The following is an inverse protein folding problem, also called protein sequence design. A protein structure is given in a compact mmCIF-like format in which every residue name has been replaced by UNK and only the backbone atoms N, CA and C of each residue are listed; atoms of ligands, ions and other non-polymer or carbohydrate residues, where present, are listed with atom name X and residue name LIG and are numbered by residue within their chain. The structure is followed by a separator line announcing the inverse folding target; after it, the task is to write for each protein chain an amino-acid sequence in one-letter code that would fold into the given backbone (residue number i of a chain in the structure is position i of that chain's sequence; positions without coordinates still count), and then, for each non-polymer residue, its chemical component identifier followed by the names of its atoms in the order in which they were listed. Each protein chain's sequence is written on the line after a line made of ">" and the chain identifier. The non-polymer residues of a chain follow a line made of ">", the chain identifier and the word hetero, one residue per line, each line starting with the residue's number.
data_IF_563011638204
#
_entry.id   IF_563011638204
#
_cell.length_a   1.000
_cell.length_b   1.000
_cell.length_c   1.000
_cell.angle_alpha   90.00
_cell.angle_beta   90.00
_cell.angle_gamma   90.00
#
_symmetry.space_group_name_H-M   'P 1'
#
loop_
_entity.id
_entity.type
_entity.pdbx_description
1 polymer ?
#
# COMPACT_ATOMS: atom_id res chain seq x y z
N UNK A 1 -5.32 -9.72 11.30
CA UNK A 1 -5.39 -8.43 10.96
C UNK A 1 -4.23 -8.62 9.69
N UNK A 2 -4.21 -7.95 8.86
CA UNK A 2 -3.00 -7.07 7.94
C UNK A 2 -2.09 -6.31 8.47
N UNK A 3 -0.71 -6.71 8.05
CA UNK A 3 0.42 -5.59 8.10
C UNK A 3 0.76 -4.37 7.35
N UNK A 4 0.58 -2.97 7.54
CA UNK A 4 0.84 -1.98 6.34
C UNK A 4 2.27 -1.57 7.00
N UNK A 5 3.47 -1.03 6.09
CA UNK A 5 4.29 -0.02 6.43
C UNK A 5 5.11 0.30 5.20
N UNK A 6 5.17 1.53 5.76
CA UNK A 6 5.16 2.90 5.02
C UNK A 6 6.56 3.84 4.88
N UNK A 7 7.47 4.15 4.34
CA UNK A 7 8.89 5.01 4.72
C UNK A 7 8.79 6.06 3.49
N UNK A 8 9.45 7.36 3.86
CA UNK A 8 9.70 8.38 3.08
C UNK A 8 11.03 9.12 3.94
N UNK A 9 12.07 9.60 3.46
CA UNK A 9 13.29 9.54 3.81
C UNK A 9 14.19 10.16 2.96
N UNK A 10 15.51 10.01 3.65
CA UNK A 10 16.94 10.30 3.21
C UNK A 10 17.57 8.97 2.53
N UNK A 11 17.29 7.76 3.39
CA UNK A 11 18.04 6.52 2.79
C UNK A 11 17.03 6.29 1.76
N UNK A 12 17.93 5.84 0.48
CA UNK A 12 18.03 5.08 -0.53
C UNK A 12 17.71 3.49 -0.72
N UNK A 13 17.60 3.17 0.70
CA UNK A 13 17.39 1.36 0.79
C UNK A 13 15.79 1.23 1.24
N UNK A 14 15.10 2.07 0.80
CA UNK A 14 12.97 1.80 1.26
C UNK A 14 13.36 0.86 1.35
N UNK A 15 13.00 -0.16 0.08
CA UNK A 15 12.48 -1.80 -0.09
C UNK A 15 13.18 -2.15 1.18
N UNK A 16 14.00 -2.34 2.13
CA UNK A 16 14.66 -2.70 2.98
C UNK A 16 14.41 -2.69 3.98
N UNK A 17 13.93 -1.26 4.67
CA UNK A 17 13.16 -0.42 5.24
C UNK A 17 11.88 -1.29 5.65
N UNK A 18 11.24 -1.49 4.42
CA UNK A 18 9.59 -1.63 4.53
C UNK A 18 9.94 -2.77 5.01
N UNK A 19 10.96 -4.17 4.12
CA UNK A 19 10.77 -5.17 4.28
C UNK A 19 10.70 -5.14 5.97
N UNK A 20 11.64 -5.03 6.56
CA UNK A 20 11.71 -5.37 7.92
C UNK A 20 11.02 -4.57 8.73
N UNK A 21 10.15 -3.91 8.24
CA UNK A 21 9.00 -3.31 9.22
C UNK A 21 8.39 -4.32 9.05
N UNK A 22 7.91 -4.63 7.76
CA UNK A 22 6.90 -5.74 7.40
C UNK A 22 7.50 -7.42 8.62
N UNK A 23 8.50 -7.64 8.39
CA UNK A 23 9.17 -8.48 9.42
C UNK A 23 8.82 -8.52 11.04
N UNK A 24 8.38 -7.59 11.39
CA UNK A 24 7.99 -7.10 12.59
C UNK A 24 6.23 -6.80 12.89
N UNK A 25 5.68 -7.09 11.52
CA UNK A 25 4.20 -6.94 11.30
C UNK A 25 3.92 -8.54 11.05
N UNK A 26 4.91 -9.16 10.86
CA UNK A 26 4.19 -10.84 10.30
C UNK A 26 3.42 -11.19 10.94
N UNK A 27 3.35 -11.60 12.58
CA UNK A 27 2.10 -12.28 12.99
C UNK A 27 0.50 -11.54 12.90
N UNK A 28 0.43 -10.41 12.26
CA UNK A 28 -0.70 -9.61 11.69
C UNK A 28 -1.37 -10.61 10.52
N UNK A 29 -0.49 -11.35 9.68
CA UNK A 29 -0.37 -11.62 8.30
C UNK A 29 0.79 -12.25 7.57
N UNK A 30 0.34 -13.46 7.39
CA UNK A 30 1.52 -14.56 6.64
C UNK A 30 0.93 -15.07 5.64
N UNK A 31 0.18 -14.80 5.17
CA UNK A 31 -0.23 -15.55 3.95
C UNK A 31 0.36 -14.88 2.52
N UNK A 32 0.27 -13.89 2.33
CA UNK A 32 1.12 -13.07 1.46
C UNK A 32 1.86 -11.79 2.17
N UNK A 33 3.10 -11.62 1.15
CA UNK A 33 3.19 -10.30 1.79
C UNK A 33 4.25 -9.19 0.36
N UNK A 34 4.69 -8.03 0.39
CA UNK A 34 4.95 -7.27 -1.18
C UNK A 34 5.50 -5.72 -0.40
N UNK A 35 6.05 -5.60 -1.22
CA UNK A 35 6.98 -4.49 -1.45
C UNK A 35 6.49 -3.25 -2.54
N UNK A 36 6.85 -2.24 -2.53
CA UNK A 36 6.46 -1.30 -3.78
C UNK A 36 7.37 -0.31 -3.39
N UNK A 37 8.16 0.53 -4.64
CA UNK A 37 9.03 1.50 -4.49
C UNK A 37 9.06 2.00 -5.62
N UNK A 38 9.45 3.16 -5.86
CA UNK A 38 9.30 4.06 -6.83
C UNK A 38 10.82 4.02 -7.61
N UNK A 39 10.59 4.14 -9.08
CA UNK A 39 11.61 3.56 -9.96
C UNK A 39 11.23 4.56 -11.33
N UNK A 40 11.93 5.97 -11.04
CA UNK A 40 11.65 6.66 -11.92
C UNK A 40 10.44 7.51 -11.73
N UNK A 41 9.77 7.22 -13.32
CA UNK A 41 8.29 7.69 -12.80
C UNK A 41 7.07 6.83 -12.72
N UNK A 42 7.82 5.38 -12.80
CA UNK A 42 6.54 4.18 -12.01
C UNK A 42 7.04 3.80 -10.77
N UNK A 43 6.16 3.08 -10.22
CA UNK A 43 6.48 2.21 -9.15
C UNK A 43 6.52 0.90 -9.51
N UNK A 44 7.67 0.18 -8.81
CA UNK A 44 7.94 -0.90 -9.36
C UNK A 44 7.27 -1.76 -7.65
N UNK A 45 7.27 -3.35 -7.86
CA UNK A 45 6.54 -4.53 -6.97
C UNK A 45 7.51 -5.63 -6.95
N UNK A 46 7.55 -6.02 -5.66
CA UNK A 46 7.94 -7.42 -5.41
C UNK A 46 7.09 -8.22 -4.59
N UNK A 47 6.07 -9.37 -4.76
CA UNK A 47 5.31 -9.94 -4.42
C UNK A 47 5.63 -11.22 -4.27
N UNK A 48 5.57 -12.06 -2.89
CA UNK A 48 5.16 -12.69 -2.77
C UNK A 48 4.70 -13.89 -1.83
N UNK A 49 4.16 -14.83 -2.22
CA UNK A 49 2.81 -15.89 -1.45
C UNK A 49 3.71 -16.66 -0.23
N UNK A 50 2.82 -16.62 0.86
CA UNK A 50 3.84 -17.38 2.34
C UNK A 50 3.99 -16.54 3.03
N UNK A 51 5.09 -16.51 4.15
CA UNK A 51 5.94 -15.91 4.95
C UNK A 51 6.68 -15.41 4.71
N UNK A 52 7.11 -14.12 5.04
CA UNK A 52 8.30 -13.41 4.91
C UNK A 52 9.32 -14.17 5.56
N UNK A 53 9.40 -14.48 6.92
CA UNK A 53 11.05 -14.86 7.44
C UNK A 53 12.06 -14.45 6.76
N UNK A 54 12.83 -14.96 6.39
CA UNK A 54 14.16 -15.03 6.30
C UNK A 54 14.29 -13.95 4.68
N UNK A 55 12.95 -13.56 4.55
CA UNK A 55 13.51 -13.27 3.05
C UNK A 55 14.50 -11.61 2.51
N UNK A 56 15.02 -11.87 1.66
CA UNK A 56 15.49 -10.47 1.50
C UNK A 56 14.80 -9.89 -0.14
N UNK A 57 14.86 -8.71 -0.29
CA UNK A 57 14.31 -8.22 -1.44
C UNK A 57 15.49 -7.20 -2.35
N UNK A 58 15.20 -7.70 -3.57
CA UNK A 58 15.73 -7.00 -4.91
C UNK A 58 15.15 -5.97 -5.46
N UNK A 59 14.51 -4.82 -4.88
CA UNK A 59 14.03 -3.77 -6.05
C UNK A 59 14.99 -2.88 -5.67
N UNK A 60 14.88 -1.74 -7.05
CA UNK A 60 16.13 -0.69 -6.90
C UNK A 60 16.03 0.53 -5.56
N UNK A 61 17.13 1.38 -5.49
CA UNK A 61 16.97 1.93 -4.83
C UNK A 61 16.01 3.15 -4.66
N UNK A 62 15.56 3.49 -3.68
CA UNK A 62 14.73 4.49 -3.75
C UNK A 62 14.59 4.96 -2.18
N UNK A 63 13.95 6.20 -1.83
CA UNK A 63 13.84 7.03 -0.85
C UNK A 63 12.41 6.77 -0.52
N UNK A 64 11.79 6.19 -1.07
CA UNK A 64 10.38 6.06 -0.66
C UNK A 64 9.44 4.58 -0.91
N UNK A 65 8.70 3.93 0.33
CA UNK A 65 8.55 2.54 -0.23
C UNK A 65 7.29 2.35 0.46
N UNK A 66 6.17 1.45 0.36
CA UNK A 66 5.45 1.00 1.18
C UNK A 66 5.18 -0.79 0.99
N UNK A 67 4.65 -1.65 2.00
CA UNK A 67 4.60 -2.83 2.01
C UNK A 67 3.39 -3.06 2.32
N UNK A 68 3.09 -4.42 2.90
CA UNK A 68 1.70 -5.23 3.45
C UNK A 68 2.05 -6.55 3.40
N UNK A 69 1.63 -7.32 4.48
CA UNK A 69 1.53 -8.79 5.21
C UNK A 69 -0.03 -8.62 4.81
N UNK A 70 -0.16 -9.26 4.28
CA UNK A 70 -1.81 -10.35 4.04
C UNK A 70 -2.52 -11.56 4.75
N UNK A 71 -3.32 -11.00 5.64
CA UNK A 71 -4.26 -12.12 6.05
C UNK A 71 -5.48 -12.19 5.11
N UNK A 72 -5.37 -13.21 4.30
CA UNK A 72 -6.27 -13.50 3.37
C UNK A 72 -7.78 -13.39 3.31
N UNK A 73 -8.84 -12.34 3.28
CA UNK A 73 -9.99 -12.14 3.49
C UNK A 73 -10.89 -12.11 2.17
N UNK A 74 -10.67 -11.74 1.16
CA UNK A 74 -11.24 -11.89 -0.49
C UNK A 74 -10.15 -11.97 -1.32
N UNK A 75 -10.53 -13.10 -2.14
CA UNK A 75 -10.02 -13.73 -3.57
C UNK A 75 -8.81 -14.85 -2.80
N UNK A 76 -7.78 -15.67 -3.79
CA UNK A 76 -6.63 -16.51 -3.31
C UNK A 76 -5.62 -16.23 -2.45
N UNK A 77 -4.59 -17.45 -2.19
CA UNK A 77 -3.32 -16.51 -1.70
C UNK A 77 -3.02 -16.87 -3.17
N UNK A 78 -2.51 -15.52 -3.51
CA UNK A 78 -2.00 -15.63 -5.06
C UNK A 78 -0.92 -14.67 -5.22
N UNK A 79 0.22 -14.18 -5.89
CA UNK A 79 0.79 -13.54 -6.57
C UNK A 79 0.05 -11.97 -6.86
N UNK A 80 -0.68 -12.28 -7.98
CA UNK A 80 -1.79 -11.69 -8.50
C UNK A 80 -2.53 -10.42 -6.81
N UNK A 81 -3.38 -11.74 -6.21
CA UNK A 81 -3.88 -10.99 -4.80
C UNK A 81 -3.34 -10.26 -3.60
N UNK A 82 -1.60 -10.40 -3.87
CA UNK A 82 -1.26 -10.18 -3.09
C UNK A 82 -0.64 -8.51 -2.79
N UNK A 83 -1.07 -7.70 -2.02
CA UNK A 83 -0.73 -6.18 -1.83
C UNK A 83 0.88 -5.76 -1.93
N UNK A 84 1.52 -4.85 -2.36
CA UNK A 84 0.79 -3.25 -2.94
C UNK A 84 -0.46 -3.95 -4.48
N UNK A 85 -1.27 -3.26 -4.47
CA UNK A 85 -1.97 -3.25 -5.97
C UNK A 85 -1.71 -2.12 -6.82
N UNK A 86 -1.40 -2.04 -7.84
CA UNK A 86 -1.19 -1.13 -9.01
C UNK A 86 -2.21 -0.65 -9.74
N UNK A 87 -2.35 0.44 -10.15
CA UNK A 87 -3.49 1.37 -11.04
C UNK A 87 -2.85 0.58 -12.58
N UNK A 88 -3.69 0.91 -13.39
CA UNK A 88 -3.30 0.87 -15.09
C UNK A 88 -1.97 1.30 -15.47
N UNK A 89 -1.68 2.27 -15.04
CA UNK A 89 -0.65 3.13 -15.43
C UNK A 89 1.14 2.74 -14.49
N UNK A 90 0.61 2.01 -13.75
CA UNK A 90 1.52 1.73 -12.61
C UNK A 90 2.05 2.87 -12.26
N UNK A 91 1.71 4.09 -11.65
CA UNK A 91 1.99 5.40 -11.53
C UNK A 91 1.47 5.29 -9.45
N UNK A 92 0.44 4.83 -9.67
CA UNK A 92 -0.04 4.12 -8.12
C UNK A 92 -0.43 3.43 -7.51
N UNK A 93 0.52 2.98 -6.10
CA UNK A 93 0.68 1.63 -5.48
C UNK A 93 -0.32 2.26 -4.06
N UNK A 94 -0.94 1.33 -4.05
CA UNK A 94 -1.52 0.86 -2.90
C UNK A 94 -1.92 -0.25 -1.94
N UNK A 95 -1.83 0.00 -0.19
CA UNK A 95 -1.86 -0.88 0.42
C UNK A 95 -3.14 -0.70 1.48
N UNK A 96 -3.82 -1.68 1.68
CA UNK A 96 -5.01 -1.32 2.68
C UNK A 96 -5.10 -2.94 3.72
N UNK A 97 -6.00 -2.11 4.81
CA UNK A 97 -6.76 -3.19 5.84
C UNK A 97 -7.90 -2.91 5.67
N UNK A 98 -8.91 -3.68 5.44
CA UNK A 98 -10.08 -3.19 5.55
C UNK A 98 -10.67 -4.29 4.61
N UNK A 99 -11.91 -4.09 4.49
CA UNK A 99 -12.76 -4.15 3.63
C UNK A 99 -13.69 -3.15 2.76
N UNK A 100 -13.90 -3.10 1.82
CA UNK A 100 -14.33 -2.10 0.58
C UNK A 100 -15.99 -2.66 0.45
N UNK A 101 -17.15 -2.53 1.15
CA UNK A 101 -17.73 -3.31 0.97
C UNK A 101 -18.85 -2.96 -0.40
N UNK A 102 -18.32 -1.89 -1.04
CA UNK A 102 -19.20 -1.47 -1.95
C UNK A 102 -18.34 -1.79 -3.56
N UNK A 103 -17.12 -2.92 -3.09
CA UNK A 103 -15.74 -2.72 -4.16
C UNK A 103 -16.71 -3.06 -5.69
N UNK A 104 -18.01 -3.85 -5.47
CA UNK A 104 -18.20 -4.81 -6.97
C UNK A 104 -18.93 -3.46 -7.72
N UNK A 105 -19.65 -2.83 -6.98
CA UNK A 105 -20.26 -1.29 -7.73
C UNK A 105 -19.01 -0.28 -8.30
N UNK A 106 -18.29 -0.16 -7.71
CA UNK A 106 -16.83 0.86 -7.99
C UNK A 106 -16.40 0.00 -8.98
N UNK A 107 -15.82 -1.21 -9.21
CA UNK A 107 -15.54 -1.95 -10.12
C UNK A 107 -16.00 -1.98 -11.08
N UNK A 108 -17.44 -2.27 -11.14
CA UNK A 108 -18.18 -2.17 -12.27
C UNK A 108 -18.26 -0.84 -12.97
N UNK A 109 -18.19 0.02 -12.53
CA UNK A 109 -18.19 1.86 -12.54
C UNK A 109 -16.66 1.87 -13.23
N UNK A 110 -15.18 1.27 -12.80
CA UNK A 110 -14.39 1.46 -13.14
C UNK A 110 -14.17 0.86 -14.68
N UNK A 111 -14.83 -0.49 -14.72
CA UNK A 111 -14.71 -1.50 -15.92
C UNK A 111 -15.29 -0.67 -17.15
N UNK A 112 -16.50 0.02 -16.77
CA UNK A 112 -16.78 0.89 -17.70
C UNK A 112 -16.41 2.18 -18.16
N UNK A 113 -15.07 2.28 -17.32
CA UNK A 113 -14.19 4.07 -17.50
C UNK A 113 -13.07 3.06 -18.16
N UNK A 114 -12.81 2.07 -18.49
CA UNK A 114 -11.65 1.04 -19.31
C UNK A 114 -10.43 1.17 -18.71
N UNK A 115 -10.79 0.83 -16.96
CA UNK A 115 -9.70 0.21 -16.32
C UNK A 115 -9.85 -1.23 -16.17
N UNK A 116 -8.53 -1.64 -16.41
CA UNK A 116 -8.12 -3.26 -16.32
C UNK A 116 -7.88 -3.57 -15.06
N UNK A 117 -8.23 -4.69 -13.75
CA UNK A 117 -8.29 -5.23 -13.14
C UNK A 117 -7.91 -7.09 -13.39
N UNK A 118 -6.42 -6.99 -12.44
CA UNK A 118 -5.60 -8.30 -12.67
C UNK A 118 -5.85 -8.96 -11.11
N UNK A 119 -6.38 -8.55 -9.97
CA UNK A 119 -6.36 -9.39 -8.81
C UNK A 119 -8.00 -9.65 -8.61
N UNK A 120 -8.58 -10.46 -7.95
CA UNK A 120 -9.88 -10.67 -7.36
C UNK A 120 -9.95 -9.76 -5.77
N UNK A 121 -9.57 -8.79 -5.51
CA UNK A 121 -9.16 -8.33 -4.26
C UNK A 121 -10.68 -7.53 -4.45
N UNK A 122 -10.97 -6.80 -3.06
CA UNK A 122 -11.58 -5.92 -2.88
C UNK A 122 -10.64 -4.27 -2.98
N UNK A 123 -9.26 -4.66 -3.00
CA UNK A 123 -8.85 -2.96 -2.64
C UNK A 123 -8.41 -3.04 -4.09
N UNK A 124 -8.04 -3.10 -5.41
CA UNK A 124 -7.69 -3.06 -6.46
C UNK A 124 -8.09 -1.64 -7.17
N UNK A 125 -9.95 -1.74 -6.44
CA UNK A 125 -10.86 -0.49 -7.23
C UNK A 125 -9.92 0.54 -6.26
N UNK A 126 -9.54 0.97 -5.35
CA UNK A 126 -8.97 2.19 -4.48
C UNK A 126 -7.68 2.79 -5.31
N UNK A 127 -7.19 1.81 -6.22
CA UNK A 127 -5.80 2.41 -6.99
C UNK A 127 -6.68 2.83 -8.49
N UNK A 128 -7.49 2.57 -8.94
CA UNK A 128 -8.09 2.65 -9.95
C UNK A 128 -8.94 3.74 -9.86
N UNK A 129 -9.37 4.11 -8.61
CA UNK A 129 -9.94 4.98 -8.12
C UNK A 129 -9.26 6.63 -7.96
N UNK A 130 -8.24 6.33 -7.86
CA UNK A 130 -6.99 7.41 -7.33
C UNK A 130 -6.72 7.89 -8.59
N UNK A 131 -6.57 6.69 -9.96
CA UNK A 131 -6.24 6.89 -10.67
C UNK A 131 -7.13 8.09 -11.55
N UNK A 132 -8.29 7.64 -11.51
CA UNK A 132 -9.44 8.36 -12.12
C UNK A 132 -9.36 9.53 -11.53
N UNK A 133 -9.40 9.88 -10.25
CA UNK A 133 -9.33 10.94 -9.95
C UNK A 133 -7.86 12.17 -10.27
N UNK A 134 -6.89 11.30 -10.67
CA UNK A 134 -5.46 11.92 -10.63
C UNK A 134 -5.56 12.74 -12.24
N UNK A 135 -6.60 12.65 -13.20
CA UNK A 135 -6.73 13.20 -14.25
C UNK A 135 -7.43 14.24 -14.00
N UNK A 136 -7.60 15.42 -12.19
CA UNK A 136 -8.53 15.95 -12.27
C UNK A 136 -8.26 17.16 -11.21
N UNK A 137 -6.80 16.38 -10.17
CA UNK A 137 -6.85 16.90 -9.25
C UNK A 137 -5.72 16.54 -8.86
N UNK A 138 -4.72 17.14 -7.42
CA UNK A 138 -3.70 16.67 -7.17
C UNK A 138 -3.45 15.56 -6.14
N UNK A 139 -2.61 15.18 -6.12
CA UNK A 139 -2.14 13.48 -5.47
C UNK A 139 -2.89 13.76 -4.12
N UNK A 140 -2.94 14.56 -3.35
CA UNK A 140 -3.61 14.48 -1.88
C UNK A 140 -5.09 14.51 -1.84
N UNK A 141 -5.88 15.38 -2.92
CA UNK A 141 -7.10 15.12 -3.33
C UNK A 141 -7.57 13.91 -3.86
N UNK A 142 -6.65 13.38 -4.64
CA UNK A 142 -7.67 12.40 -5.49
C UNK A 142 -7.67 11.04 -4.32
N UNK A 143 -6.36 10.98 -3.49
CA UNK A 143 -6.82 10.06 -2.11
C UNK A 143 -7.85 10.21 -1.53
N UNK A 144 -7.92 11.60 -0.83
CA UNK A 144 -9.31 12.15 -0.13
C UNK A 144 -10.47 11.46 -0.77
N UNK A 145 -10.62 11.71 -2.20
CA UNK A 145 -11.88 11.53 -2.49
C UNK A 145 -11.94 10.29 -3.14
N UNK A 146 -10.89 9.49 -3.15
CA UNK A 146 -11.22 8.41 -3.65
C UNK A 146 -11.74 7.38 -2.11
N UNK A 147 -10.96 7.73 -0.90
CA UNK A 147 -10.75 7.35 -0.16
C UNK A 147 -12.69 7.32 0.78
N UNK A 148 -12.99 8.74 0.48
CA UNK A 148 -14.60 8.93 0.76
C UNK A 148 -15.71 8.27 0.16
N UNK A 149 -15.06 7.53 -1.01
CA UNK A 149 -16.40 6.88 -1.61
C UNK A 149 -16.27 5.21 -1.11
N UNK A 150 -15.31 5.04 -0.46
CA UNK A 150 -14.95 3.64 0.24
C UNK A 150 -15.81 3.47 1.38
N UNK A 151 -16.97 2.13 0.94
CA UNK A 151 -17.90 1.65 2.05
C UNK A 151 -17.17 0.60 3.18
N UNK A 152 -17.14 0.89 4.24
CA UNK A 152 -16.49 -0.12 5.43
C UNK A 152 -15.44 0.50 5.91
N UNK A 153 -14.67 -0.13 7.03
CA UNK A 153 -13.71 0.49 8.09
C UNK A 153 -12.36 -0.05 6.95
N UNK A 154 -11.57 1.08 7.11
CA UNK A 154 -10.43 1.07 6.30
C UNK A 154 -9.42 1.84 6.42
N UNK A 155 -8.02 1.27 6.49
CA UNK A 155 -6.91 2.27 6.36
C UNK A 155 -5.96 1.82 4.94
N UNK A 156 -5.59 2.78 4.53
CA UNK A 156 -5.19 2.82 3.15
C UNK A 156 -3.78 3.26 3.43
N UNK A 157 -2.06 2.95 2.64
CA UNK A 157 -1.31 4.25 2.68
C UNK A 157 -0.97 3.71 1.00
N UNK A 158 -0.92 5.32 0.22
CA UNK A 158 -0.70 5.30 -1.37
C UNK A 158 0.56 6.03 -1.56
N UNK A 159 1.26 5.33 -2.32
CA UNK A 159 2.58 5.94 -2.79
C UNK A 159 2.06 6.30 -4.26
N UNK A 160 2.58 7.66 -4.80
CA UNK A 160 2.31 8.05 -6.33
C UNK A 160 3.69 8.45 -7.13
N UNK A 161 4.21 7.59 -8.06
CA UNK A 161 5.08 8.02 -8.80
C UNK A 161 6.09 9.27 -8.92
N UNK A 162 5.13 10.26 -9.52
CA UNK A 162 5.52 11.46 -9.76
C UNK A 162 5.66 12.54 -7.82
N UNK A 163 5.02 11.41 -6.82
CA UNK A 163 5.27 12.31 -5.69
C UNK A 163 6.74 11.98 -5.46
N UNK A 164 6.92 12.84 -4.55
CA UNK A 164 8.24 12.90 -3.20
C UNK A 164 7.23 11.93 -1.63
N UNK A 165 6.27 12.20 -1.73
CA UNK A 165 5.24 11.96 -0.44
C UNK A 165 4.55 10.42 -0.70
N UNK A 166 4.09 9.84 0.78
CA UNK A 166 2.73 8.69 0.87
C UNK A 166 1.69 9.35 1.08
N UNK A 167 0.73 9.06 1.00
CA UNK A 167 -0.39 9.37 2.10
C UNK A 167 -0.89 7.98 2.58
N UNK A 168 -1.38 8.68 3.88
CA UNK A 168 -2.00 7.75 4.55
C UNK A 168 -3.22 8.02 4.95
N UNK A 169 -4.36 7.22 4.83
CA UNK A 169 -5.46 7.79 5.17
C UNK A 169 -6.73 6.45 6.23
N UNK A 170 -7.94 6.81 7.30
CA UNK A 170 -8.07 5.82 7.90
C UNK A 170 -9.38 6.15 8.34
N UNK A 171 -10.58 5.49 8.88
CA UNK A 171 -11.64 5.11 9.10
C UNK A 171 -11.94 3.66 9.81
N UNK A 172 -11.64 3.84 10.91
CA UNK A 172 -11.71 2.56 12.19
C UNK A 172 -10.35 1.55 12.01
N UNK A 173 -9.64 1.48 11.28
CA UNK A 173 -8.63 0.25 11.16
C UNK A 173 -7.61 1.01 11.71
N UNK A 174 -6.37 0.59 12.44
CA UNK A 174 -5.62 1.43 12.91
C UNK A 174 -4.55 1.71 11.68
N UNK A 175 -3.61 3.24 11.87
CA UNK A 175 -2.57 3.14 11.64
C UNK A 175 -1.74 4.54 12.85
N UNK A 176 -0.73 4.16 12.46
CA UNK A 176 0.41 5.05 13.62
C UNK A 176 1.34 5.81 12.77
N UNK A 177 1.57 7.26 12.59
CA UNK A 177 2.53 7.99 12.27
C UNK A 177 3.91 7.87 13.48
N UNK A 178 5.24 7.69 12.48
CA UNK A 178 6.75 7.93 13.60
C UNK A 178 6.93 8.75 12.13
N UNK A 179 8.26 9.62 13.36
CA UNK A 179 9.33 10.64 12.81
C UNK A 179 10.02 10.51 13.30
N UNK A 180 11.49 10.42 12.69
CA UNK A 180 12.44 10.91 12.63
C UNK A 180 13.10 11.40 12.58
N UNK A 181 14.82 11.97 12.08
CA UNK A 181 15.46 12.97 11.70
C UNK A 181 15.75 13.19 10.04
N UNK A 182 14.53 13.60 9.48
CA UNK A 182 13.61 13.48 8.17
C UNK A 182 13.47 12.48 7.62
N UNK A 183 13.51 11.63 8.57
CA UNK A 183 12.40 10.20 7.74
C UNK A 183 11.03 10.19 8.50
N UNK A 184 10.05 9.20 7.60
CA UNK A 184 8.98 9.19 8.12
C UNK A 184 8.39 8.33 7.69
N UNK A 185 7.89 7.16 8.78
CA UNK A 185 6.95 6.19 8.84
C UNK A 185 5.74 6.16 9.49
N UNK A 186 4.98 5.36 8.23
CA UNK A 186 3.71 4.89 8.59
C UNK A 186 3.24 3.47 8.86
N UNK A 187 2.48 2.53 9.87
CA UNK A 187 2.41 1.29 9.71
C UNK A 187 1.11 1.04 10.67
N UNK A 188 0.43 -0.20 10.38
CA UNK A 188 -0.77 -0.54 11.23
C UNK A 188 -0.78 -0.83 12.64
N UNK A 189 0.82 -1.04 13.21
CA UNK A 189 1.27 -1.07 14.58
C UNK A 189 2.24 -0.47 15.13
N UNK A 190 2.47 0.13 15.94
CA UNK A 190 4.04 0.60 16.77
C UNK A 190 5.04 0.24 16.55
N UNK A 191 5.31 -1.16 17.06
CA UNK A 191 5.81 -2.29 16.81
C UNK A 191 6.99 -2.24 15.25
N UNK A 192 6.07 -1.94 14.73
CA UNK A 192 6.78 -1.71 13.00
C UNK A 192 7.63 -0.83 13.16
N UNK A 193 7.46 0.27 13.70
CA UNK A 193 7.97 1.69 13.91
C UNK A 193 9.17 2.32 14.61
N UNK A 194 9.11 1.14 15.86
CA UNK A 194 9.87 1.29 17.21
C UNK A 194 10.88 1.55 17.35
N UNK A 195 12.11 0.41 16.62
CA UNK A 195 13.13 0.54 15.64
C UNK A 195 14.03 1.57 15.11
N UNK A 196 12.92 2.62 14.61
CA UNK A 196 13.67 4.03 13.89
C UNK A 196 13.15 4.98 14.56
N UNK A 197 12.09 4.85 15.43
CA UNK A 197 11.51 6.17 16.41
C UNK A 197 11.09 6.11 17.57
N UNK A 198 10.71 6.36 18.27
CA UNK A 198 10.17 6.76 19.50
C UNK A 198 8.97 8.22 19.89
N UNK A 199 9.16 8.83 18.72
CA UNK A 199 8.05 10.04 18.24
C UNK A 199 7.04 9.76 17.04
#
# INVERSE_FOLDING_TARGET
>A
MCGIFGYVGKKDDAAQIVLEGLKLLEYRGYDSWGVSVKRGKKLTVDKHTGKIGQATIKLPASTLGIGHTRWATHGGVTVSNTHPHLDCTKEVAVVHNGIVENFSELKEELINKGHRFVSETDTEVIAHLIEEYLKKEGFASSVRDAFNRLKGLSAIVVAYAPSTEIIAAKSGSPLVVGVSDNEFFVASDAVGIVKHTRR
#
